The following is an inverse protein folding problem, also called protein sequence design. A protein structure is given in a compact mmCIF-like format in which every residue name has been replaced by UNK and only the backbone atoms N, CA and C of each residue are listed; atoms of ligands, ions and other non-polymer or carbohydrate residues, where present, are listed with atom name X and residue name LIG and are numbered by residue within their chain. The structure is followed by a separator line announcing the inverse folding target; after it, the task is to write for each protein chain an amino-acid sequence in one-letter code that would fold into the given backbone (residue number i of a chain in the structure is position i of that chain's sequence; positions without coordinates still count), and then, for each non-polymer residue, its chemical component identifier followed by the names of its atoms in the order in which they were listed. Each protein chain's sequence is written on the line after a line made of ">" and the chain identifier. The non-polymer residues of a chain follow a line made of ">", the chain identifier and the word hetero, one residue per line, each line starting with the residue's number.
data_IF_770848394050
#
_entry.id   IF_770848394050
#
_cell.length_a   1.000
_cell.length_b   1.000
_cell.length_c   1.000
_cell.angle_alpha   90.00
_cell.angle_beta   90.00
_cell.angle_gamma   90.00
#
_symmetry.space_group_name_H-M   'P 1'
#
loop_
_entity.id
_entity.type
_entity.pdbx_description
1 polymer ?
#
# COMPACT_ATOMS: atom_id res chain seq x y z
N UNK A 1 15.67 -40.50 -44.19
CA UNK A 1 14.87 -40.35 -45.94
C UNK A 1 13.85 -41.39 -45.97
N UNK A 2 13.06 -41.05 -46.03
CA UNK A 2 12.37 -39.70 -47.00
C UNK A 2 11.85 -38.12 -47.01
N UNK A 3 12.82 -37.47 -47.45
CA UNK A 3 11.50 -36.95 -48.91
C UNK A 3 10.77 -35.98 -48.91
N UNK A 4 11.00 -34.54 -48.68
CA UNK A 4 11.29 -33.33 -49.65
C UNK A 4 10.46 -33.60 -50.76
N UNK A 5 9.56 -32.18 -51.39
CA UNK A 5 9.03 -31.72 -52.41
C UNK A 5 7.34 -31.84 -52.56
N UNK A 6 6.77 -30.39 -52.34
CA UNK A 6 6.56 -29.65 -53.61
C UNK A 6 6.15 -28.41 -53.24
N UNK A 7 6.96 -27.26 -54.38
CA UNK A 7 6.69 -26.01 -54.43
C UNK A 7 5.90 -26.03 -55.47
N UNK A 8 5.34 -24.57 -55.56
CA UNK A 8 4.72 -24.12 -57.11
C UNK A 8 3.30 -24.36 -58.14
N UNK A 9 2.41 -23.45 -58.20
CA UNK A 9 2.31 -22.91 -59.46
C UNK A 9 1.32 -21.87 -59.28
N UNK A 10 1.45 -20.97 -59.22
CA UNK A 10 1.66 -19.44 -60.28
C UNK A 10 -0.32 -19.50 -61.33
N UNK A 11 -0.03 -17.80 -60.91
CA UNK A 11 -0.22 -17.25 -61.94
C UNK A 11 -1.78 -15.96 -61.75
N UNK A 12 -1.70 -14.93 -61.51
CA UNK A 12 -1.56 -13.60 -62.22
C UNK A 12 -3.15 -13.13 -62.86
N UNK A 13 -3.68 -12.38 -63.11
CA UNK A 13 -2.92 -10.69 -63.19
C UNK A 13 -3.28 -9.17 -63.06
N UNK A 14 -3.20 -8.29 -62.79
CA UNK A 14 -3.80 -6.97 -63.14
C UNK A 14 -4.17 -5.76 -62.14
N UNK A 15 -3.02 -5.23 -61.89
CA UNK A 15 -2.61 -3.80 -62.30
C UNK A 15 -3.92 -2.89 -63.01
N UNK A 16 -3.64 -1.64 -62.94
CA UNK A 16 -3.00 -0.28 -62.67
C UNK A 16 -3.68 1.12 -62.06
N UNK A 17 -3.38 1.84 -61.12
CA UNK A 17 -2.92 3.60 -61.51
C UNK A 17 -2.33 4.13 -59.95
N UNK A 18 -0.87 4.08 -59.83
CA UNK A 18 -0.83 6.02 -60.00
C UNK A 18 -1.39 7.02 -59.72
N UNK A 19 -1.40 7.50 -58.65
CA UNK A 19 -0.92 8.73 -58.59
C UNK A 19 0.03 8.76 -56.75
N UNK A 20 1.15 9.51 -56.65
CA UNK A 20 1.78 10.53 -55.97
C UNK A 20 1.03 10.75 -54.21
N UNK A 21 1.91 11.20 -53.24
CA UNK A 21 3.17 11.27 -53.27
C UNK A 21 3.81 10.51 -52.05
N UNK A 22 5.20 10.88 -51.44
CA UNK A 22 5.92 11.10 -50.35
C UNK A 22 5.12 11.65 -49.27
N UNK A 23 5.07 10.97 -48.23
CA UNK A 23 5.26 11.59 -46.68
C UNK A 23 5.58 10.49 -45.51
N UNK A 24 6.68 9.73 -45.50
CA UNK A 24 7.64 10.05 -44.46
C UNK A 24 8.19 11.07 -44.06
N UNK A 25 7.08 11.62 -43.01
CA UNK A 25 7.95 12.41 -42.30
C UNK A 25 6.94 12.25 -40.89
N UNK A 26 7.02 11.93 -40.08
CA UNK A 26 7.15 12.16 -38.47
C UNK A 26 5.74 12.22 -37.61
N UNK A 27 5.64 10.93 -36.99
CA UNK A 27 4.96 10.81 -36.02
C UNK A 27 5.93 10.99 -34.47
N UNK A 28 5.28 12.28 -33.91
CA UNK A 28 6.30 12.52 -32.74
C UNK A 28 5.70 11.48 -32.05
N UNK A 29 6.71 10.76 -31.03
CA UNK A 29 6.43 9.80 -30.38
C UNK A 29 6.10 10.78 -28.86
N UNK A 30 5.01 11.52 -28.58
CA UNK A 30 4.96 12.31 -27.53
C UNK A 30 3.37 11.74 -27.62
N UNK A 31 2.57 11.45 -26.50
CA UNK A 31 1.02 11.24 -26.58
C UNK A 31 1.03 10.07 -26.16
N UNK A 32 1.53 8.70 -25.97
CA UNK A 32 0.89 8.03 -25.47
C UNK A 32 0.65 7.84 -24.40
N UNK A 33 -0.69 8.60 -24.11
CA UNK A 33 -1.08 9.09 -22.11
C UNK A 33 -1.12 7.02 -21.89
N UNK A 34 -0.71 6.44 -21.25
CA UNK A 34 -0.76 5.41 -20.64
C UNK A 34 -1.53 5.60 -18.96
N UNK A 35 -2.94 5.50 -19.36
CA UNK A 35 -3.77 5.31 -18.23
C UNK A 35 -3.32 3.99 -17.26
N UNK A 36 -2.68 3.43 -17.44
CA UNK A 36 -3.15 2.22 -16.55
C UNK A 36 -2.41 2.42 -15.37
N UNK A 37 -3.14 2.00 -14.22
CA UNK A 37 -2.02 1.80 -12.77
C UNK A 37 -0.38 1.18 -13.25
N UNK A 38 0.29 1.47 -13.04
CA UNK A 38 1.79 0.72 -13.48
C UNK A 38 1.75 0.40 -11.87
N UNK A 39 1.36 -1.21 -11.88
CA UNK A 39 1.98 -1.91 -10.82
C UNK A 39 3.32 -1.66 -10.53
N UNK A 40 3.11 -1.54 -9.30
CA UNK A 40 4.41 -1.35 -8.59
C UNK A 40 5.25 -2.40 -9.14
N UNK A 41 6.46 -2.15 -9.66
CA UNK A 41 7.48 -3.65 -9.64
C UNK A 41 7.95 -3.71 -8.68
N UNK A 42 8.25 -4.75 -8.00
CA UNK A 42 8.52 -6.00 -7.11
C UNK A 42 9.87 -5.53 -7.11
N UNK A 43 10.54 -4.06 -6.64
CA UNK A 43 11.35 -3.67 -5.37
C UNK A 43 10.71 -3.10 -3.77
N UNK A 44 11.32 -4.35 -2.84
CA UNK A 44 11.48 -4.17 -1.66
C UNK A 44 11.81 -3.33 -1.15
N UNK A 45 11.40 -2.16 -1.41
CA UNK A 45 11.12 -1.06 -1.06
C UNK A 45 11.35 -0.81 0.59
N UNK A 46 12.29 -0.18 1.49
CA UNK A 46 11.87 -0.15 3.07
C UNK A 46 10.98 0.52 3.32
N UNK A 47 9.52 0.16 4.33
CA UNK A 47 8.99 0.95 4.94
C UNK A 47 9.33 2.42 4.79
N UNK A 48 10.62 3.17 5.21
CA UNK A 48 10.95 4.53 5.51
C UNK A 48 10.99 5.00 3.94
N UNK A 49 11.61 4.26 2.80
CA UNK A 49 11.58 4.63 1.38
C UNK A 49 9.92 5.03 0.66
N UNK A 50 8.95 3.93 1.15
CA UNK A 50 7.67 3.91 0.57
C UNK A 50 6.75 5.26 1.56
N UNK A 51 7.44 5.43 2.56
CA UNK A 51 6.56 6.47 3.24
C UNK A 51 7.12 7.76 2.79
N UNK A 52 8.68 8.19 2.16
CA UNK A 52 9.03 9.48 1.88
C UNK A 52 8.57 9.21 0.26
N UNK A 53 8.12 8.42 -0.32
CA UNK A 53 7.51 8.64 -1.41
C UNK A 53 5.95 8.88 -1.73
N UNK A 54 5.23 8.36 -0.81
CA UNK A 54 3.95 9.12 -0.30
C UNK A 54 3.67 10.55 0.14
N UNK A 55 4.47 10.75 0.89
CA UNK A 55 4.38 11.87 1.28
C UNK A 55 5.18 13.17 0.06
N UNK A 56 5.93 12.47 -0.65
CA UNK A 56 6.60 13.35 -1.68
C UNK A 56 5.32 13.79 -2.82
N UNK A 57 5.04 12.18 -3.38
CA UNK A 57 3.60 12.47 -4.38
C UNK A 57 2.35 12.94 -4.37
N UNK A 58 2.29 13.29 -3.12
CA UNK A 58 0.82 13.49 -2.39
C UNK A 58 0.65 14.87 -1.88
N UNK A 59 1.63 15.26 -0.54
CA UNK A 59 1.74 17.02 -0.39
C UNK A 59 2.91 17.73 -0.51
N UNK A 60 4.17 16.98 -0.85
CA UNK A 60 5.17 17.51 -1.64
C UNK A 60 6.36 17.92 -0.43
N UNK A 61 5.92 16.57 0.99
CA UNK A 61 6.73 16.81 2.03
C UNK A 61 7.50 15.70 2.35
N UNK A 62 8.89 15.99 1.57
CA UNK A 62 9.89 14.80 2.19
C UNK A 62 10.57 14.84 3.92
N UNK A 63 10.37 15.74 4.61
CA UNK A 63 11.09 16.14 5.86
C UNK A 63 10.63 15.49 6.74
N UNK A 64 9.22 15.26 7.08
CA UNK A 64 8.94 14.52 8.16
C UNK A 64 8.77 12.97 7.91
N UNK A 65 9.27 12.48 6.86
CA UNK A 65 8.91 10.62 6.54
C UNK A 65 10.08 10.36 7.77
N UNK A 66 11.10 10.90 8.04
CA UNK A 66 11.53 10.66 9.62
C UNK A 66 11.08 10.13 10.50
N UNK A 67 10.22 11.01 10.80
CA UNK A 67 9.33 11.57 12.37
C UNK A 67 8.01 10.75 11.92
N UNK A 68 7.59 10.31 11.10
CA UNK A 68 6.32 9.24 10.94
C UNK A 68 7.15 8.11 11.26
N UNK A 69 8.07 7.67 10.55
CA UNK A 69 9.09 5.96 10.59
C UNK A 69 9.70 5.68 12.33
N UNK A 70 9.84 7.32 12.48
CA UNK A 70 10.12 7.08 14.10
C UNK A 70 8.98 6.74 15.04
N UNK A 71 7.52 7.54 14.92
CA UNK A 71 6.74 7.07 15.52
C UNK A 71 6.24 5.48 15.22
N UNK A 72 6.49 5.32 14.14
CA UNK A 72 5.99 3.79 13.85
C UNK A 72 7.36 3.01 14.54
N UNK A 73 8.32 2.85 14.71
CA UNK A 73 9.06 2.30 15.19
C UNK A 73 9.29 2.32 16.67
N UNK A 74 8.69 3.83 17.33
CA UNK A 74 8.39 3.47 18.86
C UNK A 74 6.94 3.22 19.04
N UNK A 75 6.39 2.76 18.60
CA UNK A 75 4.91 1.93 18.39
C UNK A 75 4.96 0.64 18.66
N UNK A 76 5.64 0.18 17.44
CA UNK A 76 6.22 -1.17 17.23
C UNK A 76 6.92 -1.73 18.26
N UNK A 77 8.10 -1.07 18.12
CA UNK A 77 9.44 -1.73 18.99
C UNK A 77 8.92 -2.10 20.66
N UNK A 78 7.45 -1.19 21.18
CA UNK A 78 6.74 -2.01 22.35
C UNK A 78 6.10 -3.34 22.08
N UNK A 79 5.69 -2.84 20.99
CA UNK A 79 4.85 -4.69 20.87
C UNK A 79 5.56 -5.62 20.78
N UNK A 80 6.72 -5.53 19.75
CA UNK A 80 7.46 -6.89 19.28
C UNK A 80 8.15 -7.33 20.56
N UNK A 81 8.20 -6.29 21.90
CA UNK A 81 8.84 -7.01 23.21
C UNK A 81 8.58 -8.42 23.66
N UNK A 82 6.93 -8.22 23.05
CA UNK A 82 6.25 -9.68 23.68
C UNK A 82 6.25 -11.16 22.80
N UNK A 83 6.22 -11.70 23.33
CA UNK A 83 6.27 -13.53 22.26
C UNK A 83 5.47 -13.48 21.57
N UNK A 84 4.04 -13.20 21.68
CA UNK A 84 3.33 -13.30 20.63
C UNK A 84 2.84 -12.52 19.70
N UNK A 85 3.80 -11.08 19.48
CA UNK A 85 3.89 -10.33 18.65
C UNK A 85 5.33 -10.68 17.85
N UNK A 86 6.03 -11.06 18.32
CA UNK A 86 7.32 -11.10 17.95
C UNK A 86 7.34 -10.90 16.24
N UNK A 87 7.29 -11.47 15.81
CA UNK A 87 7.21 -12.29 14.30
C UNK A 87 6.05 -11.83 13.32
N UNK A 88 5.96 -9.93 14.29
CA UNK A 88 4.77 -9.40 13.13
C UNK A 88 4.93 -8.33 12.83
N UNK A 89 6.72 -7.84 12.46
CA UNK A 89 7.20 -6.83 12.28
C UNK A 89 6.67 -6.56 10.89
N UNK A 90 6.06 -7.23 9.93
CA UNK A 90 5.35 -7.00 8.87
C UNK A 90 4.18 -6.24 8.72
N UNK A 91 3.75 -6.73 9.89
CA UNK A 91 2.20 -5.85 9.64
C UNK A 91 2.28 -5.24 10.43
N UNK A 92 2.95 -4.53 11.38
CA UNK A 92 3.24 -3.48 11.76
C UNK A 92 3.49 -2.21 11.31
N UNK A 93 4.47 -2.65 9.81
CA UNK A 93 5.15 -2.28 8.87
C UNK A 93 3.76 -1.61 7.76
N UNK A 94 3.08 -2.87 7.24
CA UNK A 94 1.74 -2.72 6.46
C UNK A 94 0.84 -1.86 7.07
N UNK A 95 0.59 -1.87 8.94
CA UNK A 95 -0.20 -0.97 9.15
C UNK A 95 -0.06 0.58 9.34
N UNK A 96 1.70 0.57 9.42
CA UNK A 96 2.03 2.15 9.46
C UNK A 96 2.15 2.68 8.42
N UNK A 97 2.30 1.96 7.02
CA UNK A 97 1.85 2.42 5.70
C UNK A 97 0.83 3.18 5.69
N UNK A 98 -0.45 2.15 5.90
CA UNK A 98 -1.45 2.13 5.69
C UNK A 98 -2.12 3.75 6.36
N UNK A 99 -1.67 3.61 7.92
CA UNK A 99 -1.77 4.87 8.62
C UNK A 99 -1.58 6.47 8.30
N UNK A 100 -0.10 6.10 7.37
CA UNK A 100 0.72 7.56 6.80
C UNK A 100 -0.82 7.57 5.12
N UNK A 101 -1.16 6.91 4.75
CA UNK A 101 -2.21 7.05 3.32
C UNK A 101 -3.11 7.80 3.96
N UNK A 102 -4.09 7.01 4.96
CA UNK A 102 -5.39 7.71 6.16
C UNK A 102 -4.53 8.75 6.33
N UNK A 103 -3.56 9.57 6.92
CA UNK A 103 -3.59 10.58 7.42
C UNK A 103 -3.04 11.70 6.21
N UNK A 104 -2.34 11.55 5.39
CA UNK A 104 -2.17 12.32 4.05
C UNK A 104 -3.43 12.28 2.91
N UNK A 105 -4.32 11.52 2.98
CA UNK A 105 -5.13 11.46 2.46
C UNK A 105 -6.46 12.83 3.10
N UNK A 106 -6.59 12.35 4.40
CA UNK A 106 -7.70 13.46 5.26
C UNK A 106 -6.82 14.96 5.07
N UNK A 107 -5.68 14.89 5.07
CA UNK A 107 -5.21 16.15 4.69
C UNK A 107 -5.57 16.91 3.36
N UNK A 108 -6.33 16.42 2.54
CA UNK A 108 -6.79 16.88 1.37
C UNK A 108 -8.27 17.24 1.46
N UNK A 109 -8.86 16.62 2.47
CA UNK A 109 -10.49 17.21 2.95
C UNK A 109 -10.55 17.86 4.46
N UNK A 110 -9.39 18.03 4.65
CA UNK A 110 -9.55 18.64 6.37
C UNK A 110 -8.17 19.53 6.43
N UNK A 111 -8.06 20.61 7.43
CA UNK A 111 -7.15 21.50 7.59
C UNK A 111 -6.14 20.17 9.13
N UNK A 112 -5.10 19.21 8.89
CA UNK A 112 -4.78 18.90 10.03
C UNK A 112 -3.70 19.73 10.23
N UNK A 113 -3.32 20.47 11.90
CA UNK A 113 -2.47 21.14 12.56
C UNK A 113 -1.31 19.97 12.92
N UNK A 114 -1.70 19.01 13.28
CA UNK A 114 -0.08 17.61 13.92
C UNK A 114 -0.39 16.79 12.80
N UNK A 115 -0.25 16.49 11.32
CA UNK A 115 -0.11 15.87 11.03
C UNK A 115 0.81 14.29 11.51
N UNK A 116 1.97 14.38 12.11
CA UNK A 116 2.71 13.58 12.55
C UNK A 116 1.64 12.29 14.08
N UNK A 117 1.09 13.89 14.72
CA UNK A 117 0.16 13.49 15.72
C UNK A 117 -1.73 12.72 15.28
N UNK A 118 -2.08 13.36 14.01
CA UNK A 118 -2.87 12.49 13.47
C UNK A 118 -2.64 11.36 12.84
N UNK A 119 -1.08 10.80 12.22
CA UNK A 119 -0.72 9.70 12.19
C UNK A 119 -0.84 8.44 13.19
N UNK A 120 0.04 9.46 13.99
CA UNK A 120 -0.01 8.12 15.32
C UNK A 120 -1.39 7.87 16.09
N UNK A 121 -2.96 8.65 15.74
CA UNK A 121 -3.71 8.29 16.28
C UNK A 121 -4.77 7.15 15.69
N UNK A 122 -4.00 7.31 14.12
CA UNK A 122 -4.84 6.46 13.22
C UNK A 122 -3.93 5.07 13.41
N UNK A 123 -2.65 5.05 13.64
CA UNK A 123 -1.59 4.00 13.78
C UNK A 123 -2.24 3.24 14.82
N UNK A 124 -2.66 3.74 15.91
CA UNK A 124 -2.60 3.29 17.28
C UNK A 124 -4.30 2.64 17.18
N UNK A 125 -5.15 3.04 16.39
CA UNK A 125 -6.36 2.66 16.10
C UNK A 125 -6.42 1.38 15.09
N UNK A 126 -5.48 0.97 14.30
CA UNK A 126 -5.17 0.43 13.42
C UNK A 126 -5.02 -0.87 13.77
N UNK A 127 -3.76 -0.54 14.87
CA UNK A 127 -3.42 -1.78 15.63
C UNK A 127 -4.44 -2.39 16.35
N UNK A 128 -5.26 -1.51 17.31
CA UNK A 128 -6.22 -1.99 18.15
C UNK A 128 -7.12 -2.72 17.39
N UNK A 129 -7.37 -2.12 15.99
CA UNK A 129 -8.50 -2.93 15.51
C UNK A 129 -7.61 -4.85 14.83
N UNK A 130 -6.83 -4.57 14.70
CA UNK A 130 -5.77 -5.69 14.24
C UNK A 130 -5.70 -6.37 15.27
N UNK A 131 -5.36 -6.31 16.86
CA UNK A 131 -4.76 -6.91 17.78
C UNK A 131 -5.64 -6.97 18.69
N UNK A 132 -7.18 -6.57 19.13
CA UNK A 132 -7.48 -6.43 20.35
C UNK A 132 -9.41 -6.39 19.94
N UNK A 133 -9.70 -6.63 18.63
CA UNK A 133 -11.16 -5.92 18.56
C UNK A 133 -12.09 -7.38 19.00
N UNK A 134 -11.28 -8.24 19.40
CA UNK A 134 -11.82 -9.57 19.33
C UNK A 134 -11.60 -10.56 20.73
N UNK A 135 -10.68 -9.99 21.63
CA UNK A 135 -10.16 -10.22 22.84
C UNK A 135 -11.26 -9.93 24.09
N UNK A 136 -11.99 -8.83 23.37
CA UNK A 136 -13.04 -9.07 24.36
C UNK A 136 -14.35 -10.07 24.26
N UNK A 137 -14.26 -10.69 23.53
CA UNK A 137 -15.30 -11.65 23.19
C UNK A 137 -14.67 -13.46 23.46
N UNK A 138 -13.61 -13.28 24.28
CA UNK A 138 -13.32 -14.40 25.23
C UNK A 138 -13.23 -14.17 26.85
N UNK A 139 -13.63 -12.74 26.90
CA UNK A 139 -14.08 -12.65 28.59
C UNK A 139 -15.48 -12.80 29.48
N UNK A 140 -16.58 -13.67 28.24
CA UNK A 140 -17.71 -13.72 28.65
C UNK A 140 -18.02 -14.76 29.33
N UNK A 141 -17.03 -15.27 30.00
CA UNK A 141 -16.61 -16.43 31.06
C UNK A 141 -17.43 -15.88 32.13
N UNK A 142 -18.55 -15.78 33.07
CA UNK A 142 -19.32 -15.05 33.89
C UNK A 142 -17.91 -16.06 35.03
N UNK A 143 -17.15 -15.17 35.96
CA UNK A 143 -16.16 -15.27 37.40
C UNK A 143 -17.23 -15.87 38.55
N UNK A 144 -17.76 -17.12 38.16
CA UNK A 144 -17.93 -17.83 39.24
C UNK A 144 -16.64 -17.72 40.55
N UNK A 145 -17.33 -16.56 41.76
CA UNK A 145 -16.36 -17.08 42.66
C UNK A 145 -15.92 -15.45 43.02
N UNK A 146 -16.08 -14.57 42.64
CA UNK A 146 -16.10 -13.13 43.36
C UNK A 146 -16.07 -12.98 44.94
N UNK A 147 -15.67 -13.48 45.71
CA UNK A 147 -15.88 -13.19 47.19
C UNK A 147 -16.30 -11.63 47.15
N UNK A 148 -17.57 -11.17 47.44
CA UNK A 148 -18.32 -10.45 47.92
C UNK A 148 -18.15 -10.49 49.63
N UNK A 149 -17.67 -9.66 50.35
CA UNK A 149 -17.84 -9.56 51.89
C UNK A 149 -19.40 -9.48 52.21
N UNK A 150 -19.85 -10.53 52.86
CA UNK A 150 -21.46 -9.92 53.01
C UNK A 150 -21.39 -8.71 53.83
N UNK A 151 -21.89 -8.25 53.81
CA UNK A 151 -22.32 -6.59 54.33
C UNK A 151 -22.61 -6.80 55.88
N UNK A 152 -21.62 -6.67 56.62
CA UNK A 152 -22.18 -7.13 58.08
C UNK A 152 -22.80 -5.54 58.15
N UNK A 153 -24.30 -5.73 58.73
CA UNK A 153 -25.15 -4.83 59.00
C UNK A 153 -24.90 -5.10 60.74
N UNK A 154 -24.26 -3.70 61.52
CA UNK A 154 -24.09 -3.45 62.77
C UNK A 154 -25.84 -3.56 63.91
#
# INVERSE_FOLDING_TARGET
>A
MPEFYNFLSNKDSGQISRDEALLSKSIKSKDLIKTSPEEPSKLSTSLFSRMKELLAGTIGDTKNAREFYGIHRAVSGRMLKFEVYKNDQNIFEELAYRALRIAVMATKTKMIRNLPGYFKGVLDKLIEEAYFKDMFMFFDVPVEGFYCPEKVSF
#
